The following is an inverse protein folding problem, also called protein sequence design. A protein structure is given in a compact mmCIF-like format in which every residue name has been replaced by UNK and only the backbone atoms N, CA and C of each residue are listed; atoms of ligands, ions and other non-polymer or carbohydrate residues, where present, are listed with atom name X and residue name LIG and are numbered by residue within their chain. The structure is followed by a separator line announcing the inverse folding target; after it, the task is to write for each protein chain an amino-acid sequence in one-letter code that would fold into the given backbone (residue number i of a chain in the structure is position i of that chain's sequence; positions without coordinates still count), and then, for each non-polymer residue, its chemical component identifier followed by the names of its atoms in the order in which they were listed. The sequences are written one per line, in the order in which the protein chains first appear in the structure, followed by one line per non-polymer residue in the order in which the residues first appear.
data_IF_012268161964
#
_entry.id   IF_012268161964
#
_cell.length_a   1.000
_cell.length_b   1.000
_cell.length_c   1.000
_cell.angle_alpha   90.00
_cell.angle_beta   90.00
_cell.angle_gamma   90.00
#
_symmetry.space_group_name_H-M   'P 1'
#
loop_
_entity.id
_entity.type
_entity.pdbx_description
1 polymer ?
#
# COMPACT_ATOMS: atom_id res chain seq x y z
N UNK A 1 -45.03 9.98 -2.68
CA UNK A 1 -45.06 8.69 -3.13
C UNK A 1 -45.09 9.67 -4.42
N UNK A 2 -43.71 9.27 -4.97
CA UNK A 2 -43.42 9.17 -6.34
C UNK A 2 -43.07 8.28 -6.73
N UNK A 3 -43.89 6.98 -7.48
CA UNK A 3 -43.70 5.75 -8.84
C UNK A 3 -42.52 6.35 -10.02
N UNK A 4 -41.61 5.91 -9.71
CA UNK A 4 -40.48 5.79 -10.57
C UNK A 4 -41.04 4.14 -11.73
N UNK A 5 -40.90 4.81 -12.88
CA UNK A 5 -41.14 3.81 -14.11
C UNK A 5 -40.32 3.04 -14.56
N UNK A 6 -40.14 1.94 -14.44
CA UNK A 6 -39.26 1.10 -14.89
C UNK A 6 -39.51 1.06 -16.08
N UNK A 7 -38.67 1.17 -17.62
CA UNK A 7 -38.72 1.11 -18.71
C UNK A 7 -37.77 -0.13 -19.41
N UNK A 8 -38.03 -0.99 -19.30
CA UNK A 8 -36.95 -2.18 -20.15
C UNK A 8 -37.91 -2.04 -21.63
N UNK A 9 -36.55 -2.33 -22.43
CA UNK A 9 -36.40 -2.28 -23.62
C UNK A 9 -35.39 -2.87 -24.35
N UNK A 10 -35.26 -4.48 -25.01
CA UNK A 10 -34.54 -4.70 -26.01
C UNK A 10 -33.18 -4.45 -25.69
N UNK A 11 -32.44 -6.00 -26.14
CA UNK A 11 -32.37 -7.52 -26.36
C UNK A 11 -32.24 -7.32 -27.69
N UNK A 12 -30.95 -7.49 -27.99
CA UNK A 12 -30.53 -7.90 -29.25
C UNK A 12 -29.52 -8.79 -29.33
N UNK A 13 -30.29 -10.39 -29.57
CA UNK A 13 -29.21 -11.23 -29.61
C UNK A 13 -28.49 -11.22 -31.35
N UNK A 14 -27.02 -11.08 -30.87
CA UNK A 14 -26.24 -11.58 -32.41
C UNK A 14 -24.98 -12.26 -31.96
N UNK A 15 -25.14 -13.51 -32.32
CA UNK A 15 -24.07 -14.46 -32.33
C UNK A 15 -23.49 -14.35 -34.01
N UNK A 16 -22.01 -13.78 -33.62
CA UNK A 16 -21.35 -13.86 -34.68
C UNK A 16 -20.23 -14.42 -34.95
N UNK A 17 -20.22 -15.97 -35.41
CA UNK A 17 -19.28 -16.74 -35.34
C UNK A 17 -18.84 -16.61 -36.42
N UNK A 18 -17.31 -16.14 -36.74
CA UNK A 18 -15.62 -15.89 -37.64
C UNK A 18 -15.33 -16.55 -36.89
N UNK A 19 -14.15 -17.58 -37.92
CA UNK A 19 -14.01 -17.95 -38.67
C UNK A 19 -12.74 -17.93 -39.24
N UNK A 20 -11.57 -19.10 -38.86
CA UNK A 20 -10.37 -19.10 -37.66
C UNK A 20 -9.52 -18.83 -39.25
N UNK A 21 -8.49 -18.50 -38.20
CA UNK A 21 -6.98 -18.73 -38.74
C UNK A 21 -5.99 -19.50 -38.85
N UNK A 22 -6.03 -20.77 -39.64
CA UNK A 22 -5.44 -21.79 -39.38
C UNK A 22 -3.78 -20.90 -40.23
N UNK A 23 -2.71 -21.03 -39.54
CA UNK A 23 -1.34 -20.28 -40.31
C UNK A 23 -0.52 -21.13 -39.71
N UNK A 24 -0.19 -22.82 -40.63
CA UNK A 24 0.72 -23.87 -41.09
C UNK A 24 2.41 -22.94 -41.40
N UNK A 25 3.11 -23.53 -40.51
CA UNK A 25 4.64 -23.79 -41.34
C UNK A 25 6.05 -23.16 -41.83
N UNK A 26 6.99 -23.31 -40.60
CA UNK A 26 7.82 -23.50 -41.40
C UNK A 26 9.47 -22.28 -40.99
N UNK A 27 10.74 -22.88 -41.06
CA UNK A 27 12.26 -22.01 -41.05
C UNK A 27 12.38 -22.24 -39.75
N UNK A 28 13.31 -23.32 -38.88
CA UNK A 28 14.44 -23.50 -39.18
C UNK A 28 15.53 -22.89 -38.89
N UNK A 29 16.52 -22.50 -37.77
CA UNK A 29 17.81 -21.83 -38.25
C UNK A 29 19.04 -22.46 -37.02
N UNK A 30 19.73 -22.66 -37.69
CA UNK A 30 20.40 -23.55 -36.88
C UNK A 30 21.89 -22.86 -35.68
N UNK A 31 22.50 -23.88 -34.88
CA UNK A 31 23.97 -23.94 -34.61
C UNK A 31 24.62 -22.33 -33.79
N UNK A 32 24.97 -22.49 -32.77
CA UNK A 32 25.37 -21.65 -31.76
C UNK A 32 26.47 -21.72 -30.88
N UNK A 33 27.10 -23.33 -30.83
CA UNK A 33 27.99 -23.98 -30.02
C UNK A 33 29.26 -22.78 -30.22
N UNK A 34 29.41 -21.96 -29.14
CA UNK A 34 31.00 -21.59 -28.78
C UNK A 34 31.88 -21.70 -27.18
N UNK A 35 32.89 -22.18 -27.18
CA UNK A 35 33.07 -23.10 -25.95
C UNK A 35 34.27 -21.82 -25.32
N UNK A 36 35.06 -22.42 -23.97
CA UNK A 36 35.94 -21.91 -23.70
C UNK A 36 35.89 -19.74 -23.07
N UNK A 37 36.55 -20.01 -21.97
CA UNK A 37 37.71 -20.12 -20.91
C UNK A 37 37.30 -18.59 -20.38
N UNK A 38 38.03 -18.51 -19.09
CA UNK A 38 39.41 -19.51 -18.42
C UNK A 38 39.35 -19.50 -16.97
N UNK A 39 39.99 -20.66 -16.22
CA UNK A 39 40.39 -20.67 -14.80
C UNK A 39 41.14 -19.21 -14.00
N UNK A 40 41.46 -19.06 -13.09
CA UNK A 40 41.49 -18.50 -11.78
C UNK A 40 41.26 -16.93 -11.26
N UNK A 41 41.50 -16.48 -10.27
CA UNK A 41 41.98 -16.85 -8.94
C UNK A 41 41.18 -15.56 -7.94
N UNK A 42 41.42 -15.49 -6.98
CA UNK A 42 42.70 -15.42 -5.84
C UNK A 42 42.47 -16.24 -4.78
N UNK A 43 43.12 -16.43 -3.94
CA UNK A 43 43.31 -16.73 -2.30
C UNK A 43 43.51 -15.58 -1.51
N UNK A 44 42.91 -15.00 -1.10
CA UNK A 44 43.08 -13.87 -0.07
C UNK A 44 42.62 -14.79 1.56
N UNK A 45 43.40 -14.50 2.53
CA UNK A 45 44.65 -13.77 2.86
C UNK A 45 44.53 -13.81 4.01
N UNK A 46 44.95 -14.32 5.02
CA UNK A 46 45.09 -14.72 6.84
C UNK A 46 45.66 -12.68 7.27
N UNK A 47 45.25 -13.03 8.71
CA UNK A 47 45.93 -12.70 9.76
C UNK A 47 45.46 -11.46 10.75
N UNK A 48 45.13 -11.74 11.62
CA UNK A 48 45.13 -10.64 13.40
C UNK A 48 45.39 -9.33 13.43
N UNK A 49 43.92 -9.10 14.10
CA UNK A 49 44.45 -8.06 14.73
C UNK A 49 43.75 -7.79 16.32
N UNK A 50 44.81 -8.55 17.35
CA UNK A 50 44.74 -8.28 18.31
C UNK A 50 45.14 -7.09 19.12
N UNK A 51 44.63 -6.11 20.16
CA UNK A 51 44.96 -4.82 20.76
C UNK A 51 43.79 -4.25 21.44
N UNK A 52 43.73 -4.49 22.69
CA UNK A 52 44.06 -4.07 24.00
C UNK A 52 43.41 -2.29 24.14
N UNK A 53 42.48 -2.43 25.22
CA UNK A 53 42.01 -2.07 26.44
C UNK A 53 42.18 -0.05 26.22
N UNK A 54 40.82 0.58 26.63
CA UNK A 54 40.43 1.93 27.05
C UNK A 54 40.15 2.23 28.23
N UNK A 55 40.24 1.55 29.35
CA UNK A 55 39.39 2.19 30.61
C UNK A 55 40.08 3.66 30.73
N UNK A 56 38.56 4.67 30.05
CA UNK A 56 38.49 6.05 30.95
C UNK A 56 37.32 6.48 30.47
N UNK A 57 36.78 7.31 31.77
CA UNK A 57 36.84 7.81 32.95
C UNK A 57 35.31 8.44 33.45
N UNK A 58 34.83 8.86 34.49
CA UNK A 58 33.85 8.86 35.22
C UNK A 58 33.41 10.57 34.84
N UNK A 59 31.69 10.64 34.46
CA UNK A 59 31.22 11.56 33.95
C UNK A 59 30.02 12.04 34.97
N UNK A 60 30.18 12.28 35.94
CA UNK A 60 28.72 12.62 36.66
C UNK A 60 27.83 14.15 35.76
N UNK A 61 27.22 13.76 35.44
CA UNK A 61 26.12 14.97 34.99
C UNK A 61 24.54 14.98 35.24
N UNK A 62 24.00 15.45 36.23
CA UNK A 62 23.04 15.24 37.24
C UNK A 62 21.74 16.23 35.61
N UNK A 63 21.35 15.93 35.05
CA UNK A 63 20.03 16.58 34.69
C UNK A 63 19.01 15.89 35.05
N UNK A 64 18.33 17.01 35.15
CA UNK A 64 17.21 17.04 35.98
C UNK A 64 16.18 16.85 34.99
N UNK A 65 15.69 15.72 34.42
CA UNK A 65 14.39 15.85 33.10
C UNK A 65 13.70 15.22 33.20
N UNK A 66 12.95 16.92 33.33
CA UNK A 66 11.02 16.92 33.48
C UNK A 66 10.70 15.85 32.84
N UNK A 67 10.05 15.18 32.94
CA UNK A 67 9.33 13.85 32.26
C UNK A 67 8.07 14.62 32.36
N UNK A 68 7.79 15.24 30.94
CA UNK A 68 6.85 15.67 29.93
C UNK A 68 6.23 14.32 29.58
N UNK A 69 5.07 14.34 30.60
CA UNK A 69 3.94 13.17 29.74
C UNK A 69 3.64 14.02 28.15
N UNK A 70 4.37 13.69 27.36
CA UNK A 70 4.34 13.74 25.83
C UNK A 70 3.04 12.46 25.66
N UNK A 71 1.73 13.42 25.58
CA UNK A 71 1.04 12.59 25.24
C UNK A 71 0.47 12.30 23.70
N UNK A 72 1.66 11.32 23.30
CA UNK A 72 1.89 10.90 22.08
C UNK A 72 0.48 10.73 21.29
N UNK A 73 0.85 10.94 20.03
CA UNK A 73 -0.17 10.99 19.20
C UNK A 73 -1.58 10.58 19.07
N UNK A 74 -2.89 11.23 19.19
CA UNK A 74 -4.32 10.39 19.47
C UNK A 74 -4.13 9.73 17.58
N UNK A 75 -4.07 8.71 18.14
CA UNK A 75 -3.61 7.42 17.31
C UNK A 75 -4.84 7.74 15.96
N UNK A 76 -4.76 8.39 15.08
CA UNK A 76 -6.09 8.47 13.69
C UNK A 76 -6.15 7.35 13.37
N UNK A 77 -6.23 6.23 14.31
CA UNK A 77 -6.81 4.61 14.68
C UNK A 77 -8.40 4.58 13.86
N UNK A 78 -8.18 4.94 12.49
CA UNK A 78 -9.40 5.05 11.48
C UNK A 78 -9.86 3.40 11.83
N UNK A 79 -11.05 3.35 12.36
CA UNK A 79 -11.47 1.70 12.75
C UNK A 79 -11.62 0.71 11.99
N UNK A 80 -11.21 -0.34 12.39
CA UNK A 80 -11.11 -2.07 11.80
C UNK A 80 -12.78 -1.70 11.29
N UNK A 81 -13.29 -1.84 10.31
CA UNK A 81 -14.70 -2.46 10.00
C UNK A 81 -14.90 -3.95 10.09
N UNK A 82 -13.91 -4.73 9.79
CA UNK A 82 -13.64 -6.19 9.63
C UNK A 82 -12.52 -6.62 9.86
N UNK A 83 -12.44 -7.91 10.42
CA UNK A 83 -11.16 -9.07 10.61
C UNK A 83 -11.31 -10.24 10.56
N UNK A 84 -10.84 -10.20 9.68
CA UNK A 84 -10.72 -11.71 8.89
C UNK A 84 -9.47 -12.94 9.37
N UNK A 85 -9.39 -13.58 9.43
CA UNK A 85 -8.35 -14.75 9.54
C UNK A 85 -8.87 -16.60 9.14
N UNK A 86 -7.55 -17.06 8.49
CA UNK A 86 -8.21 -18.14 7.94
C UNK A 86 -7.30 -19.18 7.47
N UNK A 87 -7.01 -20.13 7.03
CA UNK A 87 -5.94 -20.75 6.56
C UNK A 87 -6.45 -21.72 4.94
N UNK A 88 -5.77 -21.49 3.91
CA UNK A 88 -6.14 -22.04 2.87
C UNK A 88 -7.09 -21.26 1.66
N UNK A 89 -7.37 -21.32 0.86
CA UNK A 89 -8.96 -20.97 0.26
C UNK A 89 -9.75 -20.89 0.78
N UNK A 90 -10.93 -19.47 1.21
CA UNK A 90 -12.00 -19.34 1.05
C UNK A 90 -12.72 -18.15 1.07
N UNK A 91 -13.53 -18.12 1.21
CA UNK A 91 -14.82 -16.67 0.98
C UNK A 91 -14.83 -16.46 1.73
N UNK A 92 -14.75 -14.88 2.70
CA UNK A 92 -15.15 -14.73 3.65
C UNK A 92 -16.49 -14.54 4.14
N UNK A 93 -17.32 -14.54 5.86
CA UNK A 93 -18.25 -13.56 5.69
C UNK A 93 -17.97 -11.87 5.41
N UNK A 94 -19.83 -11.83 5.35
CA UNK A 94 -19.54 -9.95 4.66
C UNK A 94 -19.58 -8.97 5.44
N UNK A 95 -19.21 -7.96 4.69
CA UNK A 95 -18.96 -6.61 5.25
C UNK A 95 -19.42 -5.44 4.49
N UNK A 96 -19.67 -3.97 5.12
CA UNK A 96 -20.39 -3.16 4.63
C UNK A 96 -19.71 -2.27 4.52
N UNK A 97 -19.55 -1.10 3.33
CA UNK A 97 -18.54 -0.07 3.65
C UNK A 97 -19.89 1.08 2.83
N UNK A 98 -19.26 2.06 3.31
CA UNK A 98 -19.37 3.58 3.26
C UNK A 98 -19.13 3.73 1.86
N UNK A 99 -19.42 4.64 1.33
CA UNK A 99 -19.13 5.88 0.02
C UNK A 99 -17.87 6.70 0.79
N UNK A 100 -16.68 6.43 0.34
CA UNK A 100 -15.18 7.06 1.07
C UNK A 100 -14.02 6.50 1.16
N UNK A 101 -12.89 6.75 1.73
CA UNK A 101 -12.07 5.72 1.38
C UNK A 101 -12.16 4.28 2.08
N UNK A 102 -11.57 3.64 1.39
CA UNK A 102 -11.76 2.41 1.98
C UNK A 102 -10.25 1.08 1.94
N UNK A 103 -9.57 0.44 2.28
CA UNK A 103 -8.25 -0.32 2.46
C UNK A 103 -7.96 -1.65 2.97
N UNK A 104 -7.44 -2.69 2.77
CA UNK A 104 -7.26 -3.91 3.38
C UNK A 104 -5.71 -3.54 3.79
N UNK A 105 -5.36 -4.15 4.73
CA UNK A 105 -4.34 -4.79 5.73
C UNK A 105 -4.10 -6.42 5.61
N UNK A 106 -3.72 -7.03 4.89
CA UNK A 106 -3.15 -8.34 4.26
C UNK A 106 -1.89 -8.80 4.31
N UNK A 107 -1.96 -10.24 5.76
CA UNK A 107 -0.34 -10.86 5.84
C UNK A 107 -1.24 -12.23 5.39
N UNK A 108 -0.29 -13.10 4.78
CA UNK A 108 1.36 -12.77 4.50
C UNK A 108 0.99 -11.56 3.23
N UNK A 109 2.20 -11.20 3.04
CA UNK A 109 2.27 -10.58 1.80
C UNK A 109 2.79 -10.73 0.26
N UNK A 110 3.27 -12.60 0.43
CA UNK A 110 3.67 -13.20 -0.54
C UNK A 110 2.43 -14.72 -0.77
N UNK A 111 2.17 -14.69 -2.26
CA UNK A 111 1.38 -15.48 -2.67
C UNK A 111 -0.11 -15.92 -2.36
N UNK A 112 -1.22 -14.80 -1.99
CA UNK A 112 -1.83 -14.51 -1.77
C UNK A 112 -2.90 -13.78 -2.48
N UNK A 113 -3.67 -14.62 -3.21
CA UNK A 113 -4.89 -13.93 -4.25
C UNK A 113 -5.98 -13.24 -3.52
N UNK A 114 -6.08 -11.99 -3.13
CA UNK A 114 -7.21 -11.46 -2.61
C UNK A 114 -8.70 -10.65 -4.12
N UNK A 115 -9.54 -11.39 -4.07
CA UNK A 115 -10.33 -10.79 -4.95
C UNK A 115 -12.22 -9.97 -4.31
N UNK A 116 -11.79 -8.95 -4.30
CA UNK A 116 -13.10 -8.61 -3.50
C UNK A 116 -14.42 -8.53 -4.61
N UNK A 117 -15.38 -9.43 -4.06
CA UNK A 117 -16.26 -9.96 -4.61
C UNK A 117 -17.80 -8.82 -3.71
N UNK A 118 -18.48 -8.63 -4.94
CA UNK A 118 -20.21 -8.09 -4.53
C UNK A 118 -21.24 -8.98 -4.75
N UNK A 119 -22.10 -9.05 -3.95
CA UNK A 119 -23.49 -9.84 -3.52
C UNK A 119 -24.10 -10.39 -5.04
N UNK A 120 -24.09 -9.55 -6.23
CA UNK A 120 -24.26 -10.37 -7.32
C UNK A 120 -23.28 -11.23 -8.14
N UNK A 121 -22.33 -11.41 -7.46
CA UNK A 121 -21.01 -12.31 -8.35
C UNK A 121 -20.18 -11.37 -9.26
N UNK A 122 -19.94 -10.37 -9.28
CA UNK A 122 -19.13 -9.67 -9.84
C UNK A 122 -17.60 -8.99 -8.70
N UNK A 123 -16.64 -9.13 -9.55
CA UNK A 123 -15.31 -8.46 -8.92
C UNK A 123 -14.93 -7.34 -9.41
N UNK A 124 -15.18 -6.07 -8.69
CA UNK A 124 -15.05 -4.54 -8.92
C UNK A 124 -13.07 -4.66 -8.58
N UNK A 125 -12.36 -5.97 -7.76
CA UNK A 125 -11.44 -5.00 -7.24
C UNK A 125 -10.65 -6.95 -7.44
N UNK A 126 -9.75 -7.29 -7.93
CA UNK A 126 -8.95 -8.60 -7.92
C UNK A 126 -7.05 -8.00 -7.92
N UNK A 127 -6.53 -9.09 -6.69
CA UNK A 127 -5.29 -7.92 -6.23
C UNK A 127 -4.27 -8.85 -6.32
N UNK A 128 -4.29 -9.97 -6.59
CA UNK A 128 -3.36 -11.23 -6.91
C UNK A 128 -1.88 -10.94 -7.10
N UNK A 129 -1.47 -9.53 -7.98
CA UNK A 129 -0.23 -8.82 -7.68
C UNK A 129 -0.05 -7.81 -7.38
N UNK A 130 -1.17 -6.90 -6.89
CA UNK A 130 -0.92 -5.90 -5.87
C UNK A 130 -0.78 -5.54 -4.42
N UNK A 131 -1.07 -7.18 -3.87
CA UNK A 131 -0.74 -7.10 -2.86
C UNK A 131 1.02 -6.57 -2.44
N UNK A 132 1.79 -7.16 -3.19
CA UNK A 132 2.98 -6.96 -3.09
C UNK A 132 3.56 -5.53 -3.27
N UNK A 133 2.81 -4.64 -4.07
CA UNK A 133 3.01 -3.33 -4.79
C UNK A 133 2.63 -2.74 -3.59
N UNK A 134 2.05 -2.73 -2.38
CA UNK A 134 1.56 -2.03 -1.73
C UNK A 134 1.92 -2.87 -0.27
N UNK A 135 3.15 -3.31 -0.25
CA UNK A 135 3.59 -4.21 0.99
C UNK A 135 2.54 -4.53 2.23
N UNK A 136 1.19 -5.58 1.72
CA UNK A 136 0.42 -5.72 2.33
C UNK A 136 -0.71 -4.88 2.40
N UNK A 137 -1.01 -3.51 2.16
CA UNK A 137 -1.64 -2.65 2.09
C UNK A 137 -2.51 -2.03 0.87
N UNK A 138 -3.77 -2.74 1.18
CA UNK A 138 -4.07 -2.60 -0.81
C UNK A 138 -5.09 -1.21 -0.79
N UNK A 139 -5.20 -0.19 -1.19
CA UNK A 139 -6.40 0.82 -1.60
C UNK A 139 -7.48 0.34 -2.24
N UNK A 140 -8.43 0.32 -1.80
CA UNK A 140 -10.16 0.24 -2.44
C UNK A 140 -11.07 1.33 -3.13
N UNK A 141 -11.07 2.01 -4.16
CA UNK A 141 -11.54 2.70 -4.82
C UNK A 141 -13.01 1.99 -4.81
N UNK A 142 -13.97 2.02 -4.41
CA UNK A 142 -15.03 1.35 -4.30
C UNK A 142 -16.25 2.19 -3.66
N UNK A 143 -17.35 2.30 -4.09
CA UNK A 143 -18.83 3.13 -3.50
C UNK A 143 -19.44 1.77 -2.41
N UNK A 144 -19.80 2.52 -1.46
CA UNK A 144 -21.02 1.61 -0.89
C UNK A 144 -21.89 0.91 -1.19
N UNK A 145 -21.74 -0.11 -0.48
CA UNK A 145 -22.29 -1.62 -0.42
C UNK A 145 -21.91 -2.44 0.37
N UNK A 146 -22.42 -4.05 0.31
CA UNK A 146 -22.43 -5.17 0.83
C UNK A 146 -21.14 -6.24 0.23
N UNK A 147 -20.05 -6.41 0.27
CA UNK A 147 -19.38 -7.33 -0.18
C UNK A 147 -18.55 -8.39 0.47
N UNK A 148 -17.84 -9.18 0.14
CA UNK A 148 -16.83 -10.93 0.28
C UNK A 148 -15.48 -10.97 -0.14
N UNK A 149 -14.90 -11.07 0.89
CA UNK A 149 -13.63 -11.34 -0.16
C UNK A 149 -13.15 -13.11 -0.13
N UNK A 150 -12.80 -12.96 -1.70
CA UNK A 150 -12.89 -14.45 -2.27
C UNK A 150 -10.94 -14.61 -2.18
N UNK A 151 -10.18 -15.35 -1.22
CA UNK A 151 -9.11 -16.00 -0.89
C UNK A 151 -8.43 -16.37 -1.86
N UNK A 152 -7.58 -16.34 -2.42
CA UNK A 152 -6.46 -17.68 -3.33
C UNK A 152 -5.10 -18.33 -2.89
N UNK A 153 -5.10 -19.05 -1.75
CA UNK A 153 -3.81 -19.32 -1.07
C UNK A 153 -3.40 -20.97 -1.03
N UNK A 154 -2.35 -21.42 -0.81
CA UNK A 154 -1.71 -22.64 -0.89
C UNK A 154 -2.46 -23.63 0.62
N UNK A 155 -3.30 -24.46 0.42
CA UNK A 155 -4.47 -25.20 1.50
C UNK A 155 -3.62 -25.12 3.12
N UNK A 156 -2.28 -24.95 3.25
CA UNK A 156 -1.55 -24.82 4.18
C UNK A 156 -0.76 -23.09 4.69
N UNK A 157 -0.72 -22.32 3.88
CA UNK A 157 -0.60 -21.18 4.89
C UNK A 157 -2.10 -20.20 5.70
N UNK A 158 -2.07 -19.93 6.81
CA UNK A 158 -2.25 -19.44 7.45
C UNK A 158 -2.89 -17.82 6.94
N UNK A 159 -3.65 -16.73 7.18
CA UNK A 159 -3.58 -15.34 7.07
C UNK A 159 -4.76 -14.87 7.39
N UNK A 160 -4.15 -13.74 7.37
CA UNK A 160 -5.46 -12.36 7.87
C UNK A 160 -5.42 -11.09 7.70
N UNK A 161 -6.93 -10.61 7.30
CA UNK A 161 -7.15 -9.45 6.57
C UNK A 161 -7.96 -8.64 7.30
N UNK A 162 -7.08 -7.46 7.66
CA UNK A 162 -8.63 -6.30 8.24
C UNK A 162 -8.79 -5.01 7.46
N UNK A 163 -10.17 -4.79 7.37
CA UNK A 163 -10.88 -3.91 6.67
C UNK A 163 -10.80 -2.23 7.01
N UNK A 164 -10.51 -1.75 6.11
CA UNK A 164 -10.64 -0.24 7.09
C UNK A 164 -11.30 0.61 6.19
N UNK A 165 -12.28 1.70 6.35
CA UNK A 165 -13.24 2.14 5.78
C UNK A 165 -13.76 3.54 6.50
N UNK A 166 -13.38 4.82 5.79
CA UNK A 166 -13.36 5.83 6.25
C UNK A 166 -14.25 6.71 5.16
N UNK A 167 -15.14 6.92 5.73
CA UNK A 167 -16.43 7.25 4.96
C UNK A 167 -16.58 8.93 4.48
N UNK A 168 -16.88 9.63 3.38
CA UNK A 168 -16.60 11.00 3.30
C UNK A 168 -17.68 11.69 3.72
N UNK A 169 -18.77 11.31 4.06
CA UNK A 169 -19.76 11.79 4.44
C UNK A 169 -19.43 12.06 6.06
N UNK A 170 -19.26 13.40 6.20
CA UNK A 170 -18.64 13.46 7.87
C UNK A 170 -17.10 13.83 8.13
N UNK A 171 -16.58 13.17 7.22
CA UNK A 171 -14.76 13.68 7.33
C UNK A 171 -14.62 14.72 7.62
N UNK A 172 -14.01 15.17 8.32
CA UNK A 172 -12.95 16.34 8.98
C UNK A 172 -11.34 16.51 8.03
N UNK A 173 -11.63 17.34 7.96
CA UNK A 173 -9.92 17.47 7.16
C UNK A 173 -8.81 17.92 8.69
N UNK A 174 -7.11 17.09 8.11
CA UNK A 174 -6.40 16.83 9.19
C UNK A 174 -5.66 18.47 9.78
N UNK A 175 -5.96 19.06 10.77
CA UNK A 175 -4.91 20.14 10.98
C UNK A 175 -3.46 20.22 10.94
N UNK A 176 -3.18 21.15 9.92
CA UNK A 176 -1.88 21.01 9.88
C UNK A 176 -0.56 22.20 10.43
N UNK A 177 0.44 21.83 10.35
CA UNK A 177 1.26 20.80 10.42
C UNK A 177 1.12 19.65 11.10
N UNK A 178 1.05 18.58 11.00
CA UNK A 178 0.86 17.58 11.18
C UNK A 178 1.99 16.12 10.55
N UNK A 179 2.58 15.42 11.53
CA UNK A 179 3.37 14.18 11.63
C UNK A 179 3.20 12.72 11.43
N UNK A 180 3.71 11.96 11.07
CA UNK A 180 2.94 10.63 10.81
C UNK A 180 4.57 9.67 10.69
N UNK A 181 4.51 9.17 12.10
CA UNK A 181 5.97 7.73 12.81
C UNK A 181 5.01 6.84 11.78
N UNK A 182 5.99 6.11 11.50
CA UNK A 182 5.96 4.36 11.42
C UNK A 182 7.11 3.29 10.99
N UNK A 183 6.60 1.99 10.80
CA UNK A 183 7.51 0.79 10.28
C UNK A 183 6.67 0.14 9.40
N UNK A 184 5.49 0.31 9.42
CA UNK A 184 4.76 -0.61 8.64
C UNK A 184 3.80 0.29 7.50
N UNK A 185 3.55 -0.15 6.14
CA UNK A 185 2.12 0.47 5.35
C UNK A 185 1.06 1.07 5.97
N UNK A 186 1.05 2.38 6.29
CA UNK A 186 -0.07 2.74 6.33
C UNK A 186 -0.56 4.25 5.91
N UNK A 187 -1.83 5.12 6.27
CA UNK A 187 -2.26 6.65 5.38
C UNK A 187 -2.61 7.43 6.02
N UNK A 188 -2.77 8.16 5.84
CA UNK A 188 -3.14 9.85 6.94
C UNK A 188 -4.35 10.10 5.91
N UNK A 189 -5.28 11.11 6.61
CA UNK A 189 -6.10 12.20 6.01
C UNK A 189 -7.30 12.29 6.71
N UNK A 190 -8.22 13.06 5.82
CA UNK A 190 -8.32 13.43 4.59
C UNK A 190 -7.41 14.68 4.77
N UNK A 191 -6.62 14.88 4.22
CA UNK A 191 -5.76 16.33 4.02
C UNK A 191 -6.43 17.31 2.90
N UNK A 192 -6.29 18.48 3.54
CA UNK A 192 -7.08 19.88 2.61
C UNK A 192 -5.81 20.25 1.72
N UNK A 193 -5.86 20.11 0.15
CA UNK A 193 -4.86 20.60 -0.50
C UNK A 193 -4.77 22.02 -0.63
N UNK A 194 -6.13 22.37 -0.66
CA UNK A 194 -6.21 23.52 -1.64
C UNK A 194 -5.80 24.88 -1.03
N UNK A 195 -5.00 25.13 -0.53
CA UNK A 195 -4.13 26.08 -0.20
C UNK A 195 -2.54 25.61 -0.30
N UNK A 196 -2.20 24.64 -0.65
CA UNK A 196 -0.87 23.88 -1.01
C UNK A 196 -0.02 23.11 -0.22
N UNK A 197 0.09 22.06 -0.17
CA UNK A 197 1.05 20.73 1.01
C UNK A 197 2.47 20.69 0.48
N UNK A 198 3.40 20.48 1.35
CA UNK A 198 4.67 20.13 1.12
C UNK A 198 4.68 18.90 2.30
N UNK A 199 5.12 17.38 1.84
CA UNK A 199 5.33 16.60 2.56
C UNK A 199 6.86 16.37 2.96
N UNK A 200 7.46 16.52 4.03
CA UNK A 200 8.74 16.28 4.22
C UNK A 200 8.52 14.75 4.68
N UNK A 201 9.82 14.22 4.02
CA UNK A 201 9.61 13.10 4.55
C UNK A 201 11.44 12.59 4.89
N UNK A 202 11.51 11.76 6.25
CA UNK A 202 12.74 11.15 6.64
C UNK A 202 12.42 9.53 6.58
N UNK A 203 13.20 9.35 5.79
CA UNK A 203 13.01 7.53 5.73
C UNK A 203 14.63 6.59 5.77
N UNK A 204 14.99 6.17 6.96
CA UNK A 204 16.28 5.20 7.02
C UNK A 204 16.45 3.75 6.84
N UNK A 205 15.52 3.40 5.56
CA UNK A 205 15.72 2.17 5.54
C UNK A 205 16.49 1.77 4.26
N UNK A 206 16.41 0.43 4.28
CA UNK A 206 17.16 -0.23 3.08
C UNK A 206 16.17 -0.87 1.86
N UNK A 207 14.77 -0.82 2.63
CA UNK A 207 13.71 -1.34 1.55
C UNK A 207 12.91 0.01 0.26
N UNK A 208 12.33 -0.77 -0.34
CA UNK A 208 11.26 0.51 -0.96
C UNK A 208 10.22 1.02 -0.37
N UNK A 209 10.20 2.89 -0.39
CA UNK A 209 9.12 3.83 -0.11
C UNK A 209 8.73 4.03 -1.28
N UNK A 210 7.30 4.35 -1.25
CA UNK A 210 6.09 5.00 -1.61
C UNK A 210 5.50 5.90 -1.48
N UNK A 211 5.13 7.19 -1.66
CA UNK A 211 4.09 8.21 -1.21
C UNK A 211 3.06 8.62 -2.30
N UNK A 212 1.54 7.59 -1.93
CA UNK A 212 0.55 8.20 -3.07
C UNK A 212 -0.52 8.74 -2.79
N UNK A 213 -1.20 9.33 -3.37
CA UNK A 213 -2.58 10.48 -3.63
C UNK A 213 -3.68 9.72 -3.97
N UNK A 214 -4.24 10.04 -3.07
CA UNK A 214 -5.79 9.26 -3.75
C UNK A 214 -6.99 10.59 -2.99
N UNK A 215 -7.99 10.59 -3.98
CA UNK A 215 -9.19 11.41 -3.58
C UNK A 215 -9.83 10.73 -2.48
N UNK A 216 -11.04 11.48 -1.87
CA UNK A 216 -11.76 11.50 -0.74
C UNK A 216 -12.64 10.36 -0.91
N UNK A 217 -12.49 9.34 -2.04
CA UNK A 217 -13.69 8.59 -2.26
C UNK A 217 -12.56 7.21 -3.08
N UNK A 218 -11.68 7.75 -2.70
CA UNK A 218 -10.22 6.22 -2.93
C UNK A 218 -10.31 6.13 -4.55
N UNK A 219 -10.33 7.08 -4.99
CA UNK A 219 -9.60 6.71 -6.63
C UNK A 219 -8.30 7.57 -6.56
N UNK A 220 -7.58 6.52 -7.11
CA UNK A 220 -6.60 6.62 -7.37
C UNK A 220 -5.89 7.76 -7.69
N UNK A 221 -4.91 9.14 -7.87
CA UNK A 221 -4.84 10.18 -8.55
C UNK A 221 -2.88 10.34 -9.16
N UNK A 222 -2.08 10.17 -8.31
CA UNK A 222 -0.69 9.92 -8.44
C UNK A 222 -0.24 9.38 -7.53
N UNK A 223 1.33 9.12 -8.02
CA UNK A 223 2.45 8.94 -6.80
C UNK A 223 3.05 9.60 -6.36
N UNK A 224 3.15 10.82 -5.92
CA UNK A 224 3.89 11.58 -5.13
C UNK A 224 5.48 11.69 -5.13
N UNK A 225 6.10 10.05 -4.91
CA UNK A 225 7.09 9.82 -4.23
C UNK A 225 7.29 8.13 -4.62
N UNK A 226 8.70 8.07 -4.87
CA UNK A 226 9.42 6.46 -5.08
C UNK A 226 10.87 6.10 -4.97
N UNK A 227 11.26 5.87 -3.75
CA UNK A 227 12.73 5.79 -3.87
C UNK A 227 13.32 4.67 -3.55
N UNK A 228 14.10 3.86 -3.37
CA UNK A 228 14.94 2.58 -3.25
C UNK A 228 15.97 2.56 -1.95
N UNK A 229 15.48 2.77 -0.99
CA UNK A 229 16.63 2.96 0.39
C UNK A 229 16.62 4.45 1.03
N UNK A 230 17.70 5.20 1.93
CA UNK A 230 17.16 5.79 2.94
C UNK A 230 17.42 7.00 2.16
N UNK A 231 16.40 7.59 2.81
CA UNK A 231 16.39 9.60 1.93
C UNK A 231 15.69 10.74 2.80
N UNK A 232 16.04 12.25 2.58
CA UNK A 232 15.52 12.66 3.22
C UNK A 232 15.06 13.69 2.09
N UNK A 233 14.25 14.25 1.91
CA UNK A 233 13.81 15.36 0.67
C UNK A 233 12.37 15.94 0.93
N UNK A 234 11.58 16.96 0.72
CA UNK A 234 10.50 17.81 0.53
C UNK A 234 9.57 17.63 -0.99
N UNK A 235 8.63 17.23 -0.87
CA UNK A 235 7.62 17.23 -2.00
C UNK A 235 6.60 17.73 -2.00
N UNK A 236 6.64 19.00 -3.30
CA UNK A 236 5.71 19.66 -3.42
C UNK A 236 4.45 18.84 -3.99
N UNK A 237 3.24 19.40 -3.11
CA UNK A 237 1.82 18.71 -4.13
C UNK A 237 1.12 19.29 -4.85
N UNK A 238 1.04 19.36 -5.93
CA UNK A 238 -0.13 19.97 -7.01
C UNK A 238 -1.23 19.53 -6.87
N UNK A 239 -2.04 19.32 -5.92
CA UNK A 239 -3.39 19.32 -5.79
C UNK A 239 -4.48 20.31 -4.85
N UNK A 240 -5.85 20.47 -5.36
CA UNK A 240 -6.74 21.32 -5.34
C UNK A 240 -8.05 20.83 -4.80
N UNK A 241 -7.93 19.60 -4.13
CA UNK A 241 -9.23 18.84 -3.82
C UNK A 241 -8.88 18.38 -2.47
N UNK A 242 -9.36 17.82 -1.56
CA UNK A 242 -9.32 16.99 -0.69
C UNK A 242 -8.89 15.40 -0.80
N UNK A 243 -8.06 14.99 -0.13
CA UNK A 243 -7.38 13.77 -0.42
C UNK A 243 -7.00 12.67 0.83
N UNK A 244 -6.45 11.80 0.36
CA UNK A 244 -5.75 10.70 1.71
C UNK A 244 -4.15 10.52 1.19
N UNK A 245 -3.37 10.64 1.87
CA UNK A 245 -1.78 10.06 1.43
C UNK A 245 -1.70 8.74 1.91
N UNK A 246 -1.39 7.39 1.37
CA UNK A 246 -1.33 6.44 1.74
C UNK A 246 0.74 6.21 1.51
N UNK A 247 1.28 6.30 2.97
CA UNK A 247 2.66 6.09 3.10
C UNK A 247 3.12 4.08 2.90
N UNK A 248 4.20 3.62 2.52
CA UNK A 248 4.14 2.30 1.97
C UNK A 248 5.53 2.86 2.06
N UNK A 249 6.59 1.77 3.18
CA UNK A 249 7.33 1.88 3.31
C UNK A 249 7.39 0.35 4.48
N UNK A 250 8.69 -0.71 4.64
CA UNK A 250 9.12 -1.69 4.96
C UNK A 250 9.86 -1.57 6.22
N UNK A 251 10.58 -0.38 6.79
CA UNK A 251 11.08 0.42 7.72
C UNK A 251 10.81 1.64 8.48
N UNK A 252 11.54 2.23 9.29
CA UNK A 252 11.22 3.50 10.37
C UNK A 252 11.07 4.69 8.78
N UNK A 253 10.07 5.59 9.13
CA UNK A 253 9.85 6.49 8.31
C UNK A 253 9.13 7.60 9.17
N UNK A 254 9.39 8.89 8.95
CA UNK A 254 8.55 10.07 9.61
C UNK A 254 8.19 10.78 8.09
N UNK A 255 6.86 11.49 8.36
CA UNK A 255 6.11 12.14 7.26
C UNK A 255 5.76 13.19 7.70
N UNK A 256 5.85 14.63 7.48
CA UNK A 256 5.46 15.93 8.42
C UNK A 256 5.28 16.34 6.86
N UNK A 257 3.70 16.97 7.06
CA UNK A 257 2.85 17.82 6.09
C UNK A 257 2.59 19.31 6.42
N UNK A 258 3.04 19.83 6.11
CA UNK A 258 3.20 21.43 6.67
C UNK A 258 2.37 22.10 4.54
N UNK A 259 1.39 23.01 5.54
CA UNK A 259 0.74 23.86 4.89
C UNK A 259 2.03 24.80 4.33
N UNK A 260 2.05 25.32 2.71
CA UNK A 260 3.08 25.82 1.58
C UNK A 260 2.90 27.50 1.94
N UNK A 261 4.17 27.87 2.13
CA UNK A 261 4.07 29.18 2.73
C UNK A 261 3.75 30.42 1.18
N UNK A 262 2.95 31.08 1.54
CA UNK A 262 2.24 32.07 0.26
C UNK A 262 3.88 33.40 0.22
#
# INVERSE_FOLDING_TARGET
MRRRTFIGTCGIASMAAIGGCLGDDDDEDENGEAANGDENGDENGDENGDEENGEEENGDENGDEENGDEENGEDDDSPAIAEFTGTGPETTDSFELEDGFAALRIDPIENIGVDVVTMDGGVPRSAEWDVRNYQGFLPLSMGAGEYELDIDVDEDVEWSITVYNDPADGATALDLPTTVEGSEPDYTGPIDFSEGVTASVDYDGEGEFFLKLYALDGEYIEELHHEDGAFEDDIEIDYDEWGWVLITASEEYEVTFDASEE
#
